data_IF_199483815035
#
_entry.id   IF_199483815035
#
_cell.length_a   1.000
_cell.length_b   1.000
_cell.length_c   1.000
_cell.angle_alpha   90.00
_cell.angle_beta   90.00
_cell.angle_gamma   90.00
#
_symmetry.space_group_name_H-M   'P 1'
#
loop_
_entity.id
_entity.type
_entity.pdbx_description
1 polymer ?
#
# COMPACT_ATOMS: atom_id res chain seq x y z
N UNK A 1 -17.32 29.88 -6.65
CA UNK A 1 -16.05 29.64 -7.27
C UNK A 1 -14.91 28.88 -6.74
N UNK A 2 -14.70 28.03 -7.07
CA UNK A 2 -14.34 26.80 -6.28
C UNK A 2 -12.69 26.94 -7.07
N UNK A 3 -11.89 28.10 -6.09
CA UNK A 3 -10.30 27.96 -6.03
C UNK A 3 -9.66 26.51 -5.40
N UNK A 4 -9.59 25.47 -6.94
CA UNK A 4 -9.02 24.55 -6.35
C UNK A 4 -7.89 24.78 -5.62
N UNK A 5 -7.99 24.13 -4.28
CA UNK A 5 -7.41 23.59 -3.26
C UNK A 5 -6.82 22.28 -3.83
N UNK A 6 -5.80 22.94 -4.98
CA UNK A 6 -4.80 21.80 -5.24
C UNK A 6 -3.94 21.65 -4.13
N UNK A 7 -4.45 20.94 -3.46
CA UNK A 7 -3.38 20.06 -2.27
C UNK A 7 -2.16 19.55 -3.53
N UNK A 8 -0.74 20.67 -3.37
CA UNK A 8 0.19 20.37 -4.37
C UNK A 8 1.22 19.25 -3.24
N UNK A 9 1.14 18.06 -3.48
CA UNK A 9 1.86 17.27 -2.71
C UNK A 9 3.40 17.10 -3.77
N UNK A 10 4.51 17.47 -3.10
CA UNK A 10 6.08 17.88 -3.81
C UNK A 10 6.41 16.00 -3.88
N UNK A 11 5.93 15.39 -4.51
CA UNK A 11 6.33 13.94 -4.82
C UNK A 11 7.98 13.48 -4.97
N UNK A 12 9.18 14.49 -5.69
CA UNK A 12 10.04 14.34 -5.54
C UNK A 12 11.10 14.16 -3.98
N UNK A 13 9.99 15.19 -3.44
CA UNK A 13 10.09 15.31 -1.59
C UNK A 13 9.97 13.89 -1.03
N UNK A 14 8.81 13.33 -1.47
CA UNK A 14 7.88 12.28 -0.67
C UNK A 14 8.98 11.04 -0.85
N UNK A 15 9.09 11.07 -2.52
CA UNK A 15 10.50 9.93 -3.09
C UNK A 15 11.55 10.02 -1.93
N UNK A 16 12.24 11.05 -1.57
CA UNK A 16 13.75 11.32 -0.96
C UNK A 16 13.27 10.86 0.43
N UNK A 17 12.09 11.21 1.42
CA UNK A 17 11.71 10.75 2.53
C UNK A 17 11.46 9.13 2.62
N UNK A 18 10.56 8.66 1.67
CA UNK A 18 10.46 7.37 1.68
C UNK A 18 12.03 6.64 1.66
N UNK A 19 12.84 7.21 0.62
CA UNK A 19 14.11 6.27 0.20
C UNK A 19 14.59 6.38 2.01
N UNK A 20 15.13 7.58 2.51
CA UNK A 20 15.82 7.79 3.84
C UNK A 20 14.82 6.70 4.42
N UNK A 21 13.60 6.70 4.78
CA UNK A 21 13.07 5.93 4.88
C UNK A 21 12.83 4.04 4.97
N UNK A 22 13.69 3.63 3.88
CA UNK A 22 13.83 2.27 3.25
C UNK A 22 15.28 1.93 3.88
N UNK A 23 16.13 3.31 3.76
CA UNK A 23 17.20 3.11 4.21
C UNK A 23 17.57 2.87 5.31
N UNK A 24 16.89 3.51 6.67
CA UNK A 24 16.52 2.77 7.94
C UNK A 24 16.09 1.40 8.38
N UNK A 25 14.77 1.02 7.41
CA UNK A 25 14.95 -0.47 7.56
C UNK A 25 15.66 -1.03 6.66
N UNK A 26 15.77 -0.67 5.52
CA UNK A 26 16.66 -1.85 4.76
C UNK A 26 18.51 -1.97 4.48
N UNK A 27 18.60 -1.11 5.24
CA UNK A 27 20.32 -0.38 4.73
C UNK A 27 20.25 0.51 4.36
N UNK A 28 22.01 1.09 3.42
CA UNK A 28 22.03 1.82 3.14
C UNK A 28 22.19 2.34 1.69
N UNK A 29 22.27 0.26 1.34
CA UNK A 29 22.22 0.07 0.05
C UNK A 29 20.32 0.15 -0.84
N UNK A 30 19.86 0.85 -0.33
CA UNK A 30 18.08 0.68 -0.23
C UNK A 30 18.48 2.52 -1.41
N UNK A 31 16.98 2.26 -2.03
CA UNK A 31 17.11 3.36 -3.31
C UNK A 31 16.16 3.05 -4.43
N UNK A 32 14.95 4.00 -4.50
CA UNK A 32 14.76 3.81 -4.93
C UNK A 32 14.72 4.52 -6.37
N UNK A 33 14.32 3.36 -7.37
CA UNK A 33 15.39 3.31 -8.92
C UNK A 33 14.07 4.83 -9.95
N UNK A 34 14.90 5.39 -10.50
CA UNK A 34 14.46 5.83 -11.12
C UNK A 34 13.12 5.23 -12.23
N UNK A 35 13.66 4.40 -12.44
CA UNK A 35 12.78 3.88 -13.64
C UNK A 35 11.31 3.41 -12.71
N UNK A 36 11.48 2.96 -11.36
CA UNK A 36 9.92 2.77 -10.64
C UNK A 36 9.53 4.12 -10.28
N UNK A 37 9.73 5.46 -10.09
CA UNK A 37 8.88 6.43 -10.26
C UNK A 37 7.45 6.85 -10.62
N UNK A 38 6.96 6.12 -12.08
CA UNK A 38 5.45 6.15 -12.32
C UNK A 38 4.82 5.26 -11.61
N UNK A 39 5.19 4.09 -11.10
CA UNK A 39 4.56 3.15 -10.09
C UNK A 39 4.54 3.75 -8.97
N UNK A 40 5.43 4.56 -8.40
CA UNK A 40 5.61 5.20 -6.99
C UNK A 40 4.77 6.13 -6.91
N UNK A 41 5.04 6.89 -7.58
CA UNK A 41 4.09 8.36 -7.79
C UNK A 41 2.70 7.95 -7.94
N UNK A 42 2.33 6.72 -8.80
CA UNK A 42 0.52 6.19 -7.83
C UNK A 42 0.37 5.82 -7.08
N UNK A 43 1.08 4.77 -6.54
CA UNK A 43 0.92 4.51 -5.27
C UNK A 43 1.23 5.96 -3.87
N UNK A 44 1.74 6.74 -4.04
CA UNK A 44 2.32 7.79 -2.89
C UNK A 44 0.63 8.42 -3.53
N UNK A 45 -0.17 8.90 -4.66
CA UNK A 45 -1.11 9.27 -5.17
C UNK A 45 -2.52 8.77 -4.40
N UNK A 46 -2.26 7.29 -4.41
CA UNK A 46 -3.45 6.47 -3.81
C UNK A 46 -3.82 6.30 -2.34
N UNK A 47 -2.00 6.67 -2.06
CA UNK A 47 -2.28 6.34 0.21
C UNK A 47 -2.51 7.89 0.50
N UNK A 48 -2.38 9.31 -0.18
CA UNK A 48 -2.25 10.19 0.69
C UNK A 48 -3.50 10.73 0.03
N UNK A 49 -4.51 10.21 -0.92
CA UNK A 49 -5.89 10.30 -1.83
C UNK A 49 -5.34 11.47 -2.11
N UNK A 50 -4.93 11.81 -3.40
CA UNK A 50 -4.18 12.73 -4.09
C UNK A 50 -5.69 13.20 -4.93
N UNK A 51 -6.73 13.58 -5.31
CA UNK A 51 -8.01 13.45 -6.02
C UNK A 51 -7.23 13.34 -7.25
N UNK A 52 -6.92 14.72 -7.46
CA UNK A 52 -6.50 15.35 -8.87
C UNK A 52 -5.52 14.50 -9.47
N UNK A 53 -4.22 13.84 -8.59
CA UNK A 53 -3.41 13.28 -9.67
C UNK A 53 -4.00 11.51 -9.82
N UNK A 54 -4.60 11.33 -8.92
CA UNK A 54 -5.72 9.42 -9.03
C UNK A 54 -6.51 9.86 -10.40
N UNK A 55 -6.93 10.72 -10.16
CA UNK A 55 -7.79 11.54 -11.96
C UNK A 55 -6.86 11.13 -12.90
N UNK A 56 -5.79 11.98 -12.93
CA UNK A 56 -4.94 11.86 -14.03
C UNK A 56 -4.12 10.36 -14.64
N UNK A 57 -4.24 9.62 -13.30
CA UNK A 57 -3.74 8.46 -13.68
C UNK A 57 -4.50 7.12 -13.51
N UNK A 58 -5.76 7.68 -13.44
CA UNK A 58 -7.30 7.07 -14.24
C UNK A 58 -6.98 5.70 -12.35
N UNK A 59 -6.65 6.48 -11.69
CA UNK A 59 -6.90 5.64 -10.22
C UNK A 59 -8.01 5.82 -9.53
N UNK A 60 -8.88 5.13 -9.27
CA UNK A 60 -9.81 4.93 -8.41
C UNK A 60 -9.90 4.59 -6.83
N UNK A 61 -10.05 5.59 -6.21
CA UNK A 61 -9.71 5.70 -4.68
C UNK A 61 -10.81 4.37 -4.04
N UNK A 62 -11.91 4.07 -4.92
CA UNK A 62 -12.71 2.91 -3.94
C UNK A 62 -12.43 1.80 -4.83
N UNK A 63 -11.49 1.69 -4.68
CA UNK A 63 -10.97 -0.18 -5.53
C UNK A 63 -9.53 0.14 -4.75
N UNK A 64 -9.29 -1.34 -4.59
CA UNK A 64 -7.90 -1.63 -3.97
C UNK A 64 -6.75 -1.59 -5.29
N UNK A 65 -6.03 -1.64 -4.64
CA UNK A 65 -4.97 -2.21 -5.75
C UNK A 65 -4.05 -3.34 -5.99
N UNK A 66 -3.47 -3.72 -7.02
CA UNK A 66 -3.10 -5.20 -7.16
C UNK A 66 -1.26 -4.24 -7.98
N UNK A 67 -0.58 -4.43 -7.59
CA UNK A 67 0.69 -4.46 -7.47
C UNK A 67 1.35 -5.82 -7.61
N UNK A 68 1.95 -5.29 -8.91
CA UNK A 68 2.77 -7.03 -10.11
C UNK A 68 3.88 -7.17 -10.57
N UNK A 69 4.84 -8.09 -10.46
CA UNK A 69 5.51 -7.94 -11.15
C UNK A 69 6.46 -8.87 -10.83
N UNK A 70 7.88 -8.96 -11.68
CA UNK A 70 8.79 -10.32 -11.16
C UNK A 70 9.37 -10.38 -9.55
N UNK A 71 9.44 -11.48 -9.56
CA UNK A 71 10.08 -11.55 -7.74
C UNK A 71 11.36 -10.90 -8.13
N UNK A 72 11.43 -10.24 -6.87
CA UNK A 72 12.91 -9.52 -6.23
C UNK A 72 12.11 -7.89 -6.73
N UNK A 73 11.71 -7.69 -7.68
CA UNK A 73 11.66 -6.22 -7.93
C UNK A 73 11.23 -5.09 -7.01
N UNK A 74 11.37 -5.73 -5.22
CA UNK A 74 10.87 -4.64 -4.51
C UNK A 74 9.88 -4.33 -4.29
N UNK A 75 8.45 -5.14 -4.99
CA UNK A 75 7.38 -5.01 -4.17
C UNK A 75 6.80 -4.65 -3.16
N UNK A 76 7.21 -5.64 -2.23
CA UNK A 76 7.09 -6.06 -0.46
C UNK A 76 7.66 -4.80 0.19
N UNK A 77 9.02 -3.99 -0.07
CA UNK A 77 9.73 -2.91 0.17
C UNK A 77 8.60 -2.30 -0.09
N UNK A 78 8.36 -1.72 -1.46
CA UNK A 78 7.68 -0.46 -1.61
C UNK A 78 6.28 -0.46 -0.81
N UNK A 79 5.44 -1.27 -0.58
CA UNK A 79 4.45 -1.11 -0.22
C UNK A 79 4.34 -1.34 1.72
N UNK A 80 5.62 -1.83 2.14
CA UNK A 80 5.83 -1.37 3.39
C UNK A 80 6.26 -0.05 3.70
N UNK A 81 6.61 0.82 2.80
CA UNK A 81 7.14 2.22 2.99
C UNK A 81 5.68 2.43 2.52
N UNK A 82 4.85 2.24 1.82
CA UNK A 82 3.40 3.01 1.94
C UNK A 82 2.27 3.46 3.15
N UNK A 83 2.80 2.40 4.01
CA UNK A 83 1.91 2.12 5.73
C UNK A 83 2.41 3.51 5.88
N UNK A 84 3.60 4.00 5.61
CA UNK A 84 4.30 5.53 6.72
C UNK A 84 3.54 7.08 5.88
N UNK A 85 3.19 6.95 4.77
CA UNK A 85 2.41 7.40 3.79
C UNK A 85 0.72 7.34 4.24
N UNK A 86 0.22 6.51 4.18
CA UNK A 86 -1.14 5.86 4.55
C UNK A 86 -1.48 6.64 6.26
N UNK A 87 -3.22 7.59 6.05
CA UNK A 87 -3.55 8.47 6.74
C UNK A 87 -3.78 7.24 7.75
N UNK A 88 -4.28 7.52 9.12
CA UNK A 88 -4.20 6.69 10.39
C UNK A 88 -5.75 5.57 10.13
N UNK A 89 -6.85 6.24 9.25
CA UNK A 89 -8.01 5.99 8.69
C UNK A 89 -7.88 5.01 8.03
N UNK A 90 -6.81 4.94 7.03
CA UNK A 90 -6.12 3.80 6.10
C UNK A 90 -5.14 2.85 6.43
N UNK A 91 -4.59 3.03 7.29
CA UNK A 91 -3.25 2.24 7.91
C UNK A 91 -3.64 0.83 7.38
N UNK A 92 -3.12 -0.25 7.30
CA UNK A 92 -3.15 -1.44 6.63
C UNK A 92 -1.88 -2.59 7.54
N UNK A 93 -2.19 -3.53 7.21
CA UNK A 93 -1.60 -4.63 7.99
C UNK A 93 -1.14 -5.19 6.46
N UNK A 94 0.35 -5.50 6.66
CA UNK A 94 0.96 -6.58 5.54
C UNK A 94 0.70 -7.87 5.92
N UNK A 95 0.00 -9.14 5.25
CA UNK A 95 -0.03 -10.48 5.39
C UNK A 95 0.38 -11.50 4.45
N UNK A 96 1.39 -12.00 4.63
CA UNK A 96 1.98 -12.96 3.60
C UNK A 96 0.69 -13.84 3.26
N UNK A 97 0.47 -14.22 1.87
CA UNK A 97 -0.56 -14.93 1.55
C UNK A 97 -0.40 -16.81 2.18
N UNK A 98 1.11 -16.91 2.29
CA UNK A 98 1.35 -18.63 3.24
C UNK A 98 0.96 -18.55 4.26
N UNK A 99 0.77 -16.82 5.38
CA UNK A 99 0.55 -17.14 6.98
C UNK A 99 -1.18 -17.40 6.69
N UNK A 100 -1.59 -16.70 5.76
CA UNK A 100 -3.47 -17.03 5.97
C UNK A 100 -3.24 -18.05 5.26
N UNK A 101 -3.06 -18.79 4.66
CA UNK A 101 -2.90 -20.40 4.03
C UNK A 101 -2.72 -21.49 5.28
N UNK A 102 -2.21 -21.83 6.66
CA UNK A 102 -1.97 -21.98 7.37
C UNK A 102 -3.13 -21.40 8.43
N UNK A 103 -3.64 -20.40 8.44
CA UNK A 103 -4.80 -20.03 9.31
C UNK A 103 -5.88 -20.97 8.99
N UNK A 104 -6.04 -20.51 7.50
CA UNK A 104 -7.19 -21.71 6.94
C UNK A 104 -6.66 -22.99 7.16
N UNK A 105 -5.47 -23.66 7.24
CA UNK A 105 -5.26 -24.99 7.60
C UNK A 105 -5.92 -24.98 9.14
N UNK A 106 -5.98 -23.93 9.66
CA UNK A 106 -6.22 -24.34 11.70
C UNK A 106 -7.46 -24.32 11.75
N UNK A 107 -8.23 -22.99 10.91
CA UNK A 107 -9.72 -22.33 11.29
C UNK A 107 -10.35 -22.29 9.94
N UNK A 108 -10.49 -22.87 9.23
CA UNK A 108 -11.58 -23.15 8.14
C UNK A 108 -11.64 -21.78 7.65
N UNK A 109 -13.17 -21.70 7.05
CA UNK A 109 -13.53 -20.79 6.29
C UNK A 109 -14.03 -19.38 7.36
N UNK A 110 -13.57 -19.48 8.38
CA UNK A 110 -14.21 -18.73 9.51
C UNK A 110 -12.67 -17.13 8.90
N UNK A 111 -11.30 -18.17 8.36
CA UNK A 111 -10.36 -16.87 8.15
C UNK A 111 -10.86 -16.10 6.82
N UNK A 112 -11.86 -15.92 5.96
CA UNK A 112 -12.11 -15.43 4.90
C UNK A 112 -13.11 -14.33 5.66
N UNK A 113 -14.29 -15.05 6.53
CA UNK A 113 -14.68 -13.97 7.44
C UNK A 113 -14.22 -12.80 8.05
N UNK A 114 -12.45 -13.61 8.96
CA UNK A 114 -12.16 -12.75 9.50
C UNK A 114 -11.01 -11.19 8.45
N UNK A 115 -10.77 -12.01 7.47
CA UNK A 115 -10.26 -10.68 6.57
C UNK A 115 -10.71 -10.08 5.43
N UNK A 116 -12.81 -10.68 5.40
CA UNK A 116 -13.41 -9.59 4.95
C UNK A 116 -13.88 -8.81 5.50
N UNK A 117 -14.87 -9.26 6.75
CA UNK A 117 -15.79 -8.48 7.65
C UNK A 117 -15.14 -8.34 9.14
N UNK A 118 -13.93 -8.58 9.41
CA UNK A 118 -12.93 -8.50 10.77
C UNK A 118 -13.51 -9.17 11.88
N UNK A 119 -13.50 -9.04 12.81
CA UNK A 119 -13.74 -9.60 13.86
C UNK A 119 -15.83 -9.53 14.42
N UNK A 120 -15.81 -10.41 15.27
CA UNK A 120 -17.56 -10.28 15.62
C UNK A 120 -17.63 -8.81 16.53
N UNK A 121 -16.55 -8.29 16.85
CA UNK A 121 -16.62 -7.13 17.64
C UNK A 121 -16.33 -6.16 16.82
N UNK A 122 -15.71 -6.44 15.86
CA UNK A 122 -15.41 -4.78 15.07
C UNK A 122 -16.15 -4.07 14.35
N UNK A 123 -16.59 -2.76 14.64
CA UNK A 123 -17.25 -2.02 13.52
C UNK A 123 -16.90 -1.66 12.23
N UNK A 124 -16.35 -2.14 12.04
CA UNK A 124 -15.20 -1.78 10.56
C UNK A 124 -14.06 -2.74 10.25
N UNK A 125 -14.12 -3.28 8.57
CA UNK A 125 -13.10 -3.99 8.64
C UNK A 125 -12.03 -3.15 8.31
N UNK A 126 -10.94 -3.76 8.62
CA UNK A 126 -9.61 -3.55 8.20
C UNK A 126 -9.13 -3.72 6.74
N UNK A 127 -8.11 -2.69 6.67
CA UNK A 127 -7.31 -2.59 5.19
C UNK A 127 -6.11 -3.46 5.23
N UNK A 128 -5.91 -4.85 4.24
CA UNK A 128 -4.90 -5.72 4.29
C UNK A 128 -4.23 -5.16 3.30
N UNK A 129 -3.16 -5.59 3.11
CA UNK A 129 -1.89 -5.80 1.99
C UNK A 129 -1.56 -7.39 2.02
N UNK A 130 -2.31 -8.29 0.94
CA UNK A 130 -1.80 -9.32 0.52
C UNK A 130 -0.49 -9.69 -0.15
N UNK A 131 0.69 -10.13 0.19
CA UNK A 131 1.17 -9.73 0.31
C UNK A 131 2.09 -11.46 -0.48
N UNK A 132 2.74 -11.51 -1.62
CA UNK A 132 3.29 -13.04 -2.15
C UNK A 132 1.78 -13.62 -2.79
N UNK A 133 1.22 -13.20 -3.91
CA UNK A 133 -0.21 -13.75 -3.84
C UNK A 133 0.28 -14.75 -4.78
N UNK A 134 -0.34 -16.42 -4.74
CA UNK A 134 0.35 -17.00 -6.06
C UNK A 134 1.27 -17.85 -5.29
N UNK A 135 2.45 -17.53 -4.70
CA UNK A 135 3.66 -18.25 -4.83
C UNK A 135 3.31 -19.55 -3.78
#
# INVERSE_FOLDING_TARGET
MNENIKTHYNYPEIINKLEAKGVELYGNHFKIQETDYPIVYKLIAYFLKDEPTCFQYNINLNKGLLLSGPIGCGKTSLMNLMKYLAQTENKFSVKPCRDISFEFIQDGYEVIHRYSKGKLYQAEPRTYCFDDLGT
#
